data_IF_062259413940
#
_entry.id   IF_062259413940
#
_cell.length_a   1.000
_cell.length_b   1.000
_cell.length_c   1.000
_cell.angle_alpha   90.00
_cell.angle_beta   90.00
_cell.angle_gamma   90.00
#
_symmetry.space_group_name_H-M   'P 1'
#
loop_
_entity.id
_entity.type
_entity.pdbx_description
1 polymer ?
#
# COMPACT_ATOMS: atom_id res chain seq x y z
N UNK A 1 -7.28 -34.69 16.22
CA UNK A 1 -8.34 -34.69 15.03
C UNK A 1 -7.50 -34.85 14.15
N UNK A 2 -6.72 -35.86 13.46
CA UNK A 2 -5.78 -35.64 12.18
C UNK A 2 -6.68 -34.98 11.11
N UNK A 3 -5.79 -34.22 10.49
CA UNK A 3 -6.48 -33.57 8.81
C UNK A 3 -5.39 -33.87 7.92
N UNK A 4 -6.05 -34.79 7.44
CA UNK A 4 -5.19 -35.66 6.38
C UNK A 4 -5.19 -34.47 5.03
N UNK A 5 -3.61 -35.16 4.02
CA UNK A 5 -3.77 -34.40 3.58
C UNK A 5 -4.80 -33.79 2.25
N UNK A 6 -5.64 -34.47 2.10
CA UNK A 6 -7.23 -34.46 1.47
C UNK A 6 -7.65 -32.91 2.26
N UNK A 7 -7.90 -32.94 3.40
CA UNK A 7 -8.59 -31.97 4.41
C UNK A 7 -7.35 -30.91 4.52
N UNK A 8 -6.63 -30.85 4.08
CA UNK A 8 -5.76 -29.30 3.64
C UNK A 8 -5.60 -28.92 2.70
N UNK A 9 -5.80 -29.66 1.67
CA UNK A 9 -6.65 -28.77 -0.07
C UNK A 9 -7.93 -28.28 0.15
N UNK A 10 -8.50 -29.09 1.01
CA UNK A 10 -9.87 -28.58 0.81
C UNK A 10 -10.14 -27.08 1.81
N UNK A 11 -9.50 -27.17 3.07
CA UNK A 11 -9.43 -25.97 4.09
C UNK A 11 -8.89 -25.23 3.36
N UNK A 12 -7.98 -25.61 2.48
CA UNK A 12 -6.91 -23.42 2.41
C UNK A 12 -7.95 -23.32 0.47
N UNK A 13 -8.45 -24.14 0.00
CA UNK A 13 -9.40 -24.23 -0.93
C UNK A 13 -11.09 -23.25 -0.25
N UNK A 14 -10.99 -23.52 0.83
CA UNK A 14 -12.33 -23.05 1.64
C UNK A 14 -11.74 -21.61 1.99
N UNK A 15 -10.03 -21.66 2.72
CA UNK A 15 -9.45 -20.00 3.43
C UNK A 15 -9.85 -19.06 2.09
N UNK A 16 -9.14 -19.85 0.55
CA UNK A 16 -9.01 -18.74 -0.67
C UNK A 16 -10.21 -18.01 -0.78
N UNK A 17 -11.68 -19.14 -0.64
CA UNK A 17 -12.70 -18.63 -1.07
C UNK A 17 -13.31 -17.85 0.25
N UNK A 18 -13.38 -18.02 0.91
CA UNK A 18 -13.64 -16.63 2.25
C UNK A 18 -12.26 -15.34 2.13
N UNK A 19 -11.24 -15.55 1.87
CA UNK A 19 -10.51 -14.29 1.55
C UNK A 19 -11.29 -13.20 0.38
N UNK A 20 -11.27 -14.36 -0.77
CA UNK A 20 -11.79 -13.57 -2.09
C UNK A 20 -13.44 -13.09 -1.83
N UNK A 21 -14.21 -13.60 -0.59
CA UNK A 21 -15.46 -13.53 -0.18
C UNK A 21 -15.17 -12.21 0.96
N UNK A 22 -13.87 -11.37 1.22
CA UNK A 22 -13.68 -10.62 2.39
C UNK A 22 -13.88 -10.85 3.72
N UNK A 23 -14.23 -12.15 3.70
CA UNK A 23 -14.22 -12.26 5.31
C UNK A 23 -13.37 -13.11 5.90
N UNK A 24 -12.35 -12.23 6.36
CA UNK A 24 -11.14 -12.75 6.26
C UNK A 24 -10.62 -13.39 7.54
N UNK A 25 -11.65 -13.07 8.26
CA UNK A 25 -11.52 -13.26 9.67
C UNK A 25 -11.85 -15.17 10.06
N UNK A 26 -12.72 -15.49 9.30
CA UNK A 26 -12.63 -16.86 8.74
C UNK A 26 -11.95 -17.70 8.07
N UNK A 27 -11.42 -17.04 6.91
CA UNK A 27 -9.94 -17.42 6.20
C UNK A 27 -8.64 -17.70 6.74
N UNK A 28 -8.25 -16.42 7.93
CA UNK A 28 -7.22 -16.36 8.68
C UNK A 28 -7.51 -17.47 9.93
N UNK A 29 -8.58 -18.17 10.51
CA UNK A 29 -8.92 -19.29 11.40
C UNK A 29 -8.48 -20.27 9.96
N UNK A 30 -9.11 -20.49 9.44
CA UNK A 30 -8.89 -21.91 8.11
C UNK A 30 -7.05 -22.43 7.77
N UNK A 31 -6.53 -21.01 7.39
CA UNK A 31 -5.20 -20.83 7.44
C UNK A 31 -4.23 -21.58 8.87
N UNK A 32 -4.72 -21.03 9.38
CA UNK A 32 -3.96 -21.16 11.25
C UNK A 32 -4.34 -22.55 11.40
N UNK A 33 -5.49 -23.08 11.26
CA UNK A 33 -5.67 -24.92 11.48
C UNK A 33 -4.89 -25.32 10.41
N UNK A 34 -4.43 -24.99 8.96
CA UNK A 34 -3.62 -25.54 8.51
C UNK A 34 -1.88 -25.35 8.72
N UNK A 35 -1.96 -24.78 9.50
CA UNK A 35 -0.34 -23.89 10.00
C UNK A 35 0.10 -24.63 11.15
N UNK A 36 -1.20 -25.32 11.84
CA UNK A 36 -1.05 -26.11 13.47
C UNK A 36 -0.75 -27.77 12.65
N UNK A 37 -0.93 -28.20 11.26
CA UNK A 37 -1.30 -29.63 11.19
C UNK A 37 -0.12 -30.48 11.77
N UNK A 38 0.21 -31.23 11.20
CA UNK A 38 1.84 -32.50 11.57
C UNK A 38 2.67 -31.94 9.97
N UNK A 39 2.58 -30.84 9.25
CA UNK A 39 3.66 -30.98 8.40
C UNK A 39 4.83 -30.06 8.78
N UNK A 40 6.27 -30.25 7.88
CA UNK A 40 7.25 -30.27 8.33
C UNK A 40 7.11 -28.39 8.84
N UNK A 41 8.28 -27.87 9.73
CA UNK A 41 7.93 -26.20 9.75
C UNK A 41 7.80 -25.21 8.92
N UNK A 42 8.67 -26.15 7.68
CA UNK A 42 8.47 -25.62 5.95
C UNK A 42 7.74 -25.51 5.42
N UNK A 43 6.69 -26.07 5.49
CA UNK A 43 5.31 -26.20 5.04
C UNK A 43 4.44 -25.71 5.54
N UNK A 44 4.50 -25.12 6.84
CA UNK A 44 3.63 -24.40 7.65
C UNK A 44 4.25 -23.32 7.97
N UNK A 45 4.90 -22.61 7.50
CA UNK A 45 5.46 -21.00 7.52
C UNK A 45 4.76 -20.32 6.30
N UNK A 46 4.20 -20.83 5.31
CA UNK A 46 3.40 -20.40 4.30
C UNK A 46 2.12 -20.10 4.66
N UNK A 47 1.35 -20.84 5.50
CA UNK A 47 -0.10 -20.66 6.20
C UNK A 47 -0.18 -19.95 7.34
N UNK A 48 1.19 -19.72 7.97
CA UNK A 48 1.01 -19.05 8.99
C UNK A 48 1.24 -17.19 8.81
N UNK A 49 1.65 -16.86 7.35
CA UNK A 49 1.91 -16.01 6.65
C UNK A 49 0.61 -15.33 6.27
N UNK A 50 -0.30 -16.34 5.38
CA UNK A 50 -1.54 -16.78 5.10
C UNK A 50 -2.67 -16.08 6.44
N UNK A 51 -1.92 -16.85 7.15
CA UNK A 51 -3.05 -16.16 8.13
C UNK A 51 -3.43 -14.84 8.69
N UNK A 52 -1.29 -14.31 8.79
CA UNK A 52 -1.59 -13.05 9.41
C UNK A 52 -1.97 -12.03 8.81
N UNK A 53 -1.81 -12.06 7.33
CA UNK A 53 -2.19 -11.26 5.94
C UNK A 53 -3.67 -10.94 6.16
N UNK A 54 -4.42 -12.48 6.34
CA UNK A 54 -5.80 -12.25 6.46
C UNK A 54 -6.24 -11.74 8.29
N UNK A 55 -5.81 -11.97 9.31
CA UNK A 55 -6.19 -11.31 10.35
C UNK A 55 -5.86 -10.33 9.93
N UNK A 56 -4.54 -9.46 9.56
CA UNK A 56 -4.68 -8.01 9.36
C UNK A 56 -5.24 -7.36 8.65
N UNK A 57 -6.16 -7.99 7.55
CA UNK A 57 -7.32 -7.00 7.07
C UNK A 57 -8.65 -7.49 7.78
N UNK A 58 -8.90 -8.44 8.67
CA UNK A 58 -9.50 -8.41 9.81
C UNK A 58 -9.66 -7.22 10.68
N UNK A 59 -8.65 -6.40 10.93
CA UNK A 59 -8.11 -5.41 11.66
C UNK A 59 -7.83 -6.39 13.03
N UNK A 60 -7.00 -7.34 12.79
CA UNK A 60 -6.78 -8.17 14.34
C UNK A 60 -5.43 -8.31 14.67
N UNK A 61 -4.57 -6.76 14.55
CA UNK A 61 -3.39 -7.08 14.77
C UNK A 61 -2.70 -7.82 15.31
N UNK A 62 -2.90 -7.92 16.71
CA UNK A 62 -2.58 -8.73 17.42
C UNK A 62 -2.37 -10.40 17.28
N UNK A 63 -3.42 -10.94 16.32
CA UNK A 63 -3.42 -12.09 16.33
C UNK A 63 -2.44 -12.65 15.25
N UNK A 64 -2.32 -11.46 13.80
CA UNK A 64 -1.47 -11.00 12.86
C UNK A 64 -0.09 -11.09 13.15
N UNK A 65 0.37 -10.30 14.58
CA UNK A 65 1.62 -10.09 15.20
C UNK A 65 2.09 -11.79 15.82
N UNK A 66 1.33 -12.55 15.74
CA UNK A 66 1.84 -13.64 16.65
C UNK A 66 2.02 -14.47 15.52
N UNK A 67 1.20 -14.43 14.34
CA UNK A 67 1.21 -15.35 13.07
C UNK A 67 2.15 -15.09 12.34
N UNK A 68 2.95 -14.21 12.29
CA UNK A 68 4.05 -13.33 11.36
C UNK A 68 4.98 -13.82 11.94
N UNK A 69 4.97 -13.65 13.59
CA UNK A 69 6.43 -14.54 14.34
C UNK A 69 6.94 -15.85 14.27
N UNK A 70 5.35 -16.41 14.59
CA UNK A 70 5.99 -18.15 13.98
C UNK A 70 6.24 -18.47 12.72
N UNK A 71 5.99 -17.55 11.84
CA UNK A 71 6.34 -18.32 10.33
C UNK A 71 7.49 -17.22 10.14
N UNK A 72 8.36 -16.46 11.19
CA UNK A 72 9.65 -15.97 10.64
C UNK A 72 10.51 -17.04 12.01
N UNK A 73 10.04 -17.37 12.46
CA UNK A 73 10.36 -18.29 13.88
C UNK A 73 10.65 -20.02 12.90
N UNK A 74 9.78 -20.15 11.96
CA UNK A 74 9.92 -21.52 11.14
C UNK A 74 11.18 -21.27 10.16
N UNK A 75 10.75 -19.96 9.38
CA UNK A 75 11.83 -19.88 7.96
C UNK A 75 11.73 -18.32 7.68
N UNK A 76 12.96 -17.56 8.64
CA UNK A 76 13.10 -16.46 7.92
C UNK A 76 13.41 -16.46 6.65
N UNK A 77 12.43 -15.00 6.49
CA UNK A 77 12.62 -14.57 4.48
C UNK A 77 12.35 -13.17 4.19
N UNK A 78 12.16 -12.82 3.05
CA UNK A 78 11.46 -10.99 2.90
C UNK A 78 10.30 -10.96 3.21
N UNK A 79 9.44 -11.98 2.69
CA UNK A 79 7.81 -12.12 2.93
C UNK A 79 7.52 -11.77 4.22
N UNK A 80 8.00 -12.71 5.08
CA UNK A 80 7.63 -12.49 6.41
C UNK A 80 8.19 -11.27 6.93
N UNK A 81 9.34 -10.86 6.41
CA UNK A 81 9.88 -9.48 7.24
C UNK A 81 8.82 -8.20 6.90
N UNK A 82 8.55 -8.32 5.62
CA UNK A 82 7.59 -7.37 5.00
C UNK A 82 6.61 -7.18 5.69
N UNK A 83 5.67 -8.28 5.75
CA UNK A 83 4.34 -8.27 6.38
C UNK A 83 4.24 -7.95 7.73
N UNK A 84 5.47 -8.37 8.42
CA UNK A 84 5.45 -7.72 9.90
C UNK A 84 5.79 -6.40 10.16
N UNK A 85 6.30 -5.35 9.23
CA UNK A 85 6.93 -4.33 9.06
C UNK A 85 5.31 -3.80 8.50
N UNK A 86 4.53 -4.44 8.07
CA UNK A 86 2.87 -3.48 8.00
C UNK A 86 2.77 -4.16 8.82
N UNK A 87 2.36 -5.14 9.77
CA UNK A 87 1.87 -4.79 10.56
C UNK A 87 1.60 -4.24 11.70
N UNK A 88 3.07 -4.17 12.29
CA UNK A 88 3.95 -3.09 13.16
C UNK A 88 3.59 -1.94 12.70
N UNK A 89 3.31 -1.09 11.30
CA UNK A 89 2.48 0.08 10.69
C UNK A 89 1.27 0.29 11.98
N UNK A 90 0.42 -1.13 11.06
CA UNK A 90 -1.03 -0.81 11.59
C UNK A 90 -1.37 -1.01 13.24
N UNK A 91 -0.52 -1.29 13.83
CA UNK A 91 -0.02 -1.36 15.34
C UNK A 91 0.50 -0.15 16.33
N UNK A 92 0.79 1.05 15.30
CA UNK A 92 1.49 2.07 15.41
C UNK A 92 2.69 2.11 16.37
N UNK A 93 4.03 0.91 15.87
CA UNK A 93 5.20 0.60 16.38
C UNK A 93 5.95 0.69 15.34
N UNK A 94 6.21 1.92 14.74
CA UNK A 94 7.24 3.01 13.71
C UNK A 94 8.37 1.92 13.78
N UNK A 95 9.31 2.04 15.15
CA UNK A 95 10.41 1.93 15.14
C UNK A 95 10.85 0.31 14.58
N UNK A 96 10.53 -0.55 14.98
CA UNK A 96 9.87 -2.38 15.01
C UNK A 96 9.48 -1.95 13.60
N UNK A 97 8.67 -1.57 12.79
CA UNK A 97 8.37 -1.41 11.69
C UNK A 97 9.23 -1.46 10.47
N UNK A 98 9.93 -0.33 11.10
CA UNK A 98 11.35 0.27 9.99
C UNK A 98 12.28 -1.06 10.42
N UNK A 99 12.67 -1.40 11.46
CA UNK A 99 13.98 -3.12 11.41
C UNK A 99 13.03 -4.09 10.62
N UNK A 100 12.15 -4.16 10.84
CA UNK A 100 11.62 -5.06 9.97
C UNK A 100 11.66 -5.12 8.74
N UNK A 101 10.77 -4.10 7.96
CA UNK A 101 10.98 -3.48 6.57
C UNK A 101 12.32 -3.41 5.80
N UNK A 102 13.37 -2.92 6.68
CA UNK A 102 14.98 -2.82 6.51
C UNK A 102 15.25 -4.41 6.62
N UNK A 103 15.23 -5.24 7.13
CA UNK A 103 15.76 -7.06 7.26
C UNK A 103 15.13 -7.40 5.75
N UNK A 104 13.56 -6.74 6.00
CA UNK A 104 13.09 -7.66 4.44
C UNK A 104 13.91 -7.30 3.46
N UNK A 105 14.22 -6.18 3.70
CA UNK A 105 15.13 -5.35 1.99
C UNK A 105 16.45 -5.98 2.05
N UNK A 106 16.85 -6.49 2.72
CA UNK A 106 18.78 -6.94 3.36
C UNK A 106 18.17 -8.77 2.80
N UNK A 107 17.08 -9.46 2.81
CA UNK A 107 16.89 -10.62 2.18
C UNK A 107 16.54 -10.16 0.84
N UNK A 108 15.76 -9.80 0.55
CA UNK A 108 15.53 -9.62 -0.94
C UNK A 108 14.78 -8.25 -1.39
N UNK A 109 15.30 -7.41 -1.78
CA UNK A 109 15.08 -6.20 -2.54
C UNK A 109 13.81 -6.26 -3.38
N UNK A 110 12.47 -5.14 -2.63
CA UNK A 110 11.15 -6.06 -3.20
C UNK A 110 10.59 -4.39 -3.59
N UNK A 111 10.06 -3.90 -4.70
CA UNK A 111 8.92 -2.82 -4.84
C UNK A 111 8.19 -2.77 -4.05
N UNK A 112 7.88 -3.54 -2.95
CA UNK A 112 6.77 -3.38 -1.94
C UNK A 112 7.26 -3.37 -1.07
N UNK A 113 8.19 -3.78 -0.75
CA UNK A 113 9.22 -3.31 0.75
C UNK A 113 9.14 -2.15 0.71
N UNK A 114 10.02 -1.51 -0.38
CA UNK A 114 10.09 -0.58 -1.19
C UNK A 114 9.33 0.92 -0.57
N UNK A 115 7.97 0.28 -1.04
CA UNK A 115 6.93 1.02 -0.41
C UNK A 115 6.43 1.56 0.43
N UNK A 116 6.21 0.27 1.37
CA UNK A 116 6.45 0.22 3.03
C UNK A 116 7.03 1.16 3.71
N UNK A 117 8.43 1.13 3.37
CA UNK A 117 9.70 1.45 4.20
C UNK A 117 9.61 3.28 3.49
N UNK A 118 9.09 3.72 2.80
CA UNK A 118 9.29 4.67 2.25
C UNK A 118 7.49 5.97 2.64
N UNK A 119 6.84 4.91 2.85
CA UNK A 119 5.53 5.45 3.64
C UNK A 119 6.13 5.37 4.74
N UNK A 120 6.40 5.08 5.58
CA UNK A 120 6.84 4.71 7.03
C UNK A 120 7.86 6.05 7.16
N UNK A 121 8.56 6.53 6.30
CA UNK A 121 9.80 7.42 6.72
C UNK A 121 9.21 8.56 6.18
N UNK A 122 8.02 8.57 5.66
CA UNK A 122 7.59 10.02 4.84
C UNK A 122 7.68 10.99 5.95
N UNK A 123 7.30 10.60 6.81
CA UNK A 123 7.04 12.06 8.18
C UNK A 123 8.68 12.17 9.20
N UNK A 124 9.38 11.40 9.19
CA UNK A 124 10.76 11.27 9.65
C UNK A 124 11.83 11.31 9.03
N UNK A 125 12.13 11.17 8.00
CA UNK A 125 13.02 11.42 7.02
C UNK A 125 12.63 11.09 5.39
N UNK A 126 12.41 12.44 5.46
CA UNK A 126 11.75 12.62 3.54
C UNK A 126 12.91 12.72 2.76
N UNK A 127 13.80 13.09 3.55
CA UNK A 127 15.28 12.80 2.12
C UNK A 127 15.51 11.04 1.88
N UNK A 128 15.28 10.07 3.18
CA UNK A 128 14.97 8.73 2.50
C UNK A 128 14.10 8.06 1.97
N UNK A 129 12.59 8.56 2.55
CA UNK A 129 11.60 8.30 2.36
C UNK A 129 11.45 8.40 0.34
N UNK A 130 11.37 9.93 0.05
CA UNK A 130 11.69 9.67 -1.88
C UNK A 130 12.89 8.62 -1.89
N UNK A 131 14.37 8.64 -1.70
CA UNK A 131 14.50 7.69 -2.21
C UNK A 131 14.43 6.34 -2.42
N UNK A 132 13.79 5.79 -1.08
CA UNK A 132 13.30 4.17 -0.92
C UNK A 132 11.82 4.57 -1.62
N UNK A 133 10.64 5.68 -2.08
CA UNK A 133 9.72 5.44 -2.93
C UNK A 133 10.38 5.31 -4.57
N UNK A 134 11.36 6.34 -5.05
CA UNK A 134 11.90 6.50 -6.39
C UNK A 134 12.29 4.82 -6.60
N UNK A 135 13.17 4.25 -5.81
CA UNK A 135 13.72 2.66 -5.55
C UNK A 135 12.11 1.83 -5.88
N UNK A 136 11.17 2.11 -5.32
CA UNK A 136 9.99 0.86 -5.45
C UNK A 136 9.91 1.38 -6.79
N UNK A 137 9.90 2.42 -7.59
CA UNK A 137 9.40 2.70 -9.31
C UNK A 137 10.35 2.22 -9.65
N UNK A 138 11.79 2.21 -9.13
CA UNK A 138 12.79 1.72 -10.68
C UNK A 138 12.59 0.08 -10.52
N UNK A 139 12.48 -0.39 -9.20
CA UNK A 139 12.18 -2.07 -9.12
C UNK A 139 11.19 -2.35 -10.20
N UNK A 140 9.97 -1.77 -10.04
CA UNK A 140 8.98 -1.92 -11.25
C UNK A 140 8.23 -0.62 -11.80
N UNK A 141 8.33 0.11 -12.79
CA UNK A 141 7.96 0.80 -13.54
C UNK A 141 6.58 0.83 -13.65
N UNK A 142 5.64 -0.17 -13.30
CA UNK A 142 4.64 -0.15 -13.95
C UNK A 142 3.62 0.08 -12.49
N UNK A 143 4.17 -0.18 -10.87
CA UNK A 143 3.56 -0.34 -9.80
C UNK A 143 2.76 1.19 -9.37
N UNK A 144 1.97 1.14 -9.95
CA UNK A 144 1.33 2.27 -9.65
C UNK A 144 0.75 2.79 -8.45
N UNK A 145 0.98 2.27 -7.39
CA UNK A 145 0.64 2.36 -6.05
C UNK A 145 1.95 3.02 -5.47
N UNK A 146 3.49 2.96 -6.14
CA UNK A 146 4.51 3.36 -5.85
C UNK A 146 4.93 5.18 -6.55
N UNK A 147 3.51 5.05 -7.63
CA UNK A 147 3.52 6.36 -8.38
C UNK A 147 2.65 6.88 -7.62
N UNK A 148 1.70 6.34 -7.12
CA UNK A 148 0.51 7.16 -6.23
C UNK A 148 1.34 7.70 -5.00
N UNK A 149 2.03 6.87 -4.27
CA UNK A 149 2.56 7.25 -2.99
C UNK A 149 3.73 8.52 -2.89
N UNK A 150 4.46 7.72 -3.77
CA UNK A 150 5.08 9.34 -4.52
C UNK A 150 4.48 10.56 -4.29
N UNK A 151 3.95 10.64 -5.50
CA UNK A 151 3.00 11.93 -5.76
C UNK A 151 2.41 12.33 -4.71
N UNK A 152 1.80 11.24 -3.62
CA UNK A 152 1.18 11.69 -1.69
C UNK A 152 2.37 12.33 -1.37
N UNK A 153 3.43 12.05 -1.11
CA UNK A 153 4.68 12.39 -0.44
C UNK A 153 5.25 13.62 -1.38
N UNK A 154 5.05 14.20 -2.19
CA UNK A 154 5.81 15.29 -3.21
C UNK A 154 4.73 16.17 -2.71
N UNK A 155 3.31 15.95 -2.71
CA UNK A 155 2.34 17.25 -2.65
C UNK A 155 2.32 17.61 -1.09
N UNK A 156 2.86 16.86 -0.12
CA UNK A 156 3.15 17.19 1.26
C UNK A 156 4.38 18.37 1.01
N UNK A 157 4.85 18.08 0.83
CA UNK A 157 6.14 18.64 0.74
C UNK A 157 6.46 19.93 -0.30
N UNK A 158 5.22 20.60 -1.15
CA UNK A 158 4.38 21.66 -1.69
C UNK A 158 5.16 21.58 -3.31
N UNK A 159 5.67 20.35 -3.60
CA UNK A 159 6.43 19.85 -4.75
C UNK A 159 5.32 19.64 -6.21
N UNK A 160 4.53 20.05 -6.26
CA UNK A 160 3.22 20.00 -6.81
C UNK A 160 3.10 19.49 -8.27
N UNK A 161 4.38 20.10 -8.93
CA UNK A 161 5.09 19.72 -10.36
C UNK A 161 5.56 18.13 -10.63
N UNK A 162 6.38 18.10 -9.26
CA UNK A 162 7.26 16.82 -9.56
C UNK A 162 5.85 15.35 -9.11
N UNK A 163 4.90 16.06 -8.29
CA UNK A 163 3.74 15.63 -7.80
C UNK A 163 2.68 15.15 -9.35
N UNK A 164 2.81 16.02 -10.10
CA UNK A 164 1.53 15.37 -11.27
C UNK A 164 1.98 14.32 -11.77
N UNK A 165 3.42 14.44 -12.28
CA UNK A 165 3.88 13.39 -12.81
C UNK A 165 3.81 12.38 -12.47
N UNK A 166 4.04 12.26 -11.26
CA UNK A 166 3.98 10.69 -10.31
C UNK A 166 2.46 10.25 -10.45
N UNK A 167 1.43 11.16 -9.92
CA UNK A 167 0.42 10.80 -10.63
C UNK A 167 -0.84 10.50 -11.36
N UNK A 168 -0.23 11.14 -12.70
CA UNK A 168 -0.42 11.05 -13.89
C UNK A 168 0.06 9.71 -14.47
N UNK A 169 1.03 8.90 -13.91
CA UNK A 169 1.63 7.40 -14.60
C UNK A 169 0.44 6.71 -13.62
N UNK A 170 0.41 6.89 -11.99
CA UNK A 170 -0.44 6.36 -11.49
C UNK A 170 -2.05 6.41 -11.64
N UNK A 171 -2.26 7.52 -12.29
CA UNK A 171 -3.95 8.11 -12.70
C UNK A 171 -4.12 6.91 -14.52
N UNK A 172 -2.89 6.63 -15.04
CA UNK A 172 -3.18 5.95 -16.19
C UNK A 172 -3.62 4.65 -15.74
N UNK A 173 -3.64 3.88 -14.49
CA UNK A 173 -3.65 2.21 -14.05
C UNK A 173 -5.32 2.11 -13.46
N UNK A 174 -5.54 3.55 -12.58
CA UNK A 174 -6.62 3.40 -11.63
C UNK A 174 -6.60 5.42 -11.93
N UNK A 175 -7.73 5.82 -12.60
CA UNK A 175 -8.14 6.97 -12.54
C UNK A 175 -8.73 7.41 -11.48
N UNK A 176 -8.55 6.84 -10.39
CA UNK A 176 -8.97 7.58 -8.77
C UNK A 176 -8.00 8.28 -8.58
N UNK A 177 -6.87 7.77 -8.86
CA UNK A 177 -5.58 8.74 -8.05
C UNK A 177 -5.68 9.76 -8.35
N UNK A 178 -6.08 10.56 -9.68
CA UNK A 178 -6.27 11.38 -10.32
C UNK A 178 -6.78 12.64 -9.59
N UNK A 179 -7.50 11.87 -8.40
CA UNK A 179 -8.10 12.97 -6.83
C UNK A 179 -7.49 13.58 -6.31
N UNK A 180 -6.02 13.40 -6.13
CA UNK A 180 -5.05 14.62 -5.90
C UNK A 180 -4.68 15.56 -6.33
N UNK A 181 -4.68 15.54 -7.97
CA UNK A 181 -4.35 16.44 -9.02
C UNK A 181 -5.58 16.99 -8.89
N UNK A 182 -7.25 17.19 -8.43
CA UNK A 182 -7.76 17.97 -7.93
C UNK A 182 -7.42 18.82 -6.71
N UNK A 183 -7.45 17.93 -5.99
CA UNK A 183 -7.19 18.62 -4.55
C UNK A 183 -6.09 19.74 -4.67
N UNK A 184 -4.97 19.32 -5.09
CA UNK A 184 -3.91 20.57 -5.48
C UNK A 184 -4.33 21.48 -6.25
N UNK A 185 -5.27 21.20 -6.75
CA UNK A 185 -5.86 22.35 -7.90
C UNK A 185 -7.02 23.29 -7.00
N UNK A 186 -7.73 22.33 -6.26
CA UNK A 186 -9.07 23.47 -5.15
C UNK A 186 -7.96 24.39 -4.10
N UNK A 187 -7.06 23.37 -3.70
CA UNK A 187 -5.55 24.48 -2.52
C UNK A 187 -5.18 25.35 -3.12
N UNK A 188 -4.49 25.63 -5.20
CA UNK A 188 -3.87 26.56 -5.06
C UNK A 188 -5.19 27.69 -5.56
N UNK A 189 -6.64 27.25 -6.17
CA UNK A 189 -7.50 28.38 -5.97
C UNK A 189 -7.92 28.94 -4.96
N UNK A 190 -8.05 28.25 -3.21
CA UNK A 190 -8.33 29.07 -2.48
C UNK A 190 -6.98 29.76 -2.05
N UNK A 191 -5.45 29.68 -2.23
CA UNK A 191 -4.42 30.50 -2.14
C UNK A 191 -4.13 31.50 -3.46
N UNK A 192 -5.24 31.50 -4.15
CA UNK A 192 -5.28 32.63 -5.18
C UNK A 192 -4.10 32.91 -6.20
N UNK A 193 -3.68 31.61 -6.55
CA UNK A 193 -2.57 30.86 -7.43
C UNK A 193 -3.43 30.50 -8.74
N UNK A 194 -4.21 31.30 -9.29
CA UNK A 194 -5.06 31.20 -10.38
C UNK A 194 -4.41 30.42 -11.44
N UNK A 195 -3.42 30.85 -11.83
CA UNK A 195 -2.58 30.59 -13.06
C UNK A 195 -1.79 28.83 -12.62
N UNK A 196 -1.92 29.07 -11.44
CA UNK A 196 -1.09 27.50 -11.35
C UNK A 196 -2.81 26.59 -11.24
N UNK A 197 -3.63 27.09 -10.67
CA UNK A 197 -4.54 26.43 -10.63
C UNK A 197 -5.38 25.92 -11.69
N UNK A 198 -5.86 26.81 -12.89
CA UNK A 198 -6.15 26.22 -14.08
C UNK A 198 -5.66 25.35 -14.26
N UNK A 199 -3.46 25.04 -14.91
CA UNK A 199 -3.02 24.08 -15.01
C UNK A 199 -3.42 22.81 -14.27
N UNK A 200 -3.57 23.04 -13.17
CA UNK A 200 -3.75 21.52 -12.18
C UNK A 200 -4.94 21.05 -12.86
N UNK A 201 -6.29 21.74 -12.36
CA UNK A 201 -7.76 21.40 -13.12
C UNK A 201 -7.91 21.03 -13.84
N UNK A 202 -6.89 21.63 -14.84
CA UNK A 202 -7.17 21.20 -16.86
C UNK A 202 -6.67 19.67 -16.68
N UNK A 203 -4.93 19.45 -16.40
CA UNK A 203 -4.76 18.14 -15.84
C UNK A 203 -5.89 17.09 -15.07
N UNK A 204 -6.21 17.66 -14.01
CA UNK A 204 -7.26 16.71 -13.75
C UNK A 204 -8.20 16.66 -15.30
N UNK A 205 -8.96 17.12 -15.72
CA UNK A 205 -10.22 17.19 -16.31
C UNK A 205 -9.72 16.96 -17.89
N UNK A 206 -8.69 16.41 -17.82
CA UNK A 206 -7.85 15.57 -18.95
C UNK A 206 -7.80 13.50 -18.89
N UNK A 207 -7.92 13.60 -17.19
CA UNK A 207 -7.68 12.35 -17.41
C UNK A 207 -9.73 12.06 -16.82
N UNK A 208 -10.52 13.26 -15.93
CA UNK A 208 -12.00 12.87 -15.59
C UNK A 208 -12.36 13.75 -16.34
N UNK A 209 -12.95 13.77 -17.35
CA UNK A 209 -13.38 14.90 -18.16
C UNK A 209 -15.14 15.19 -17.96
N UNK A 210 -15.80 14.25 -17.29
CA UNK A 210 -16.75 14.23 -16.63
C UNK A 210 -16.96 14.81 -15.23
N UNK A 211 -15.93 15.14 -14.91
CA UNK A 211 -16.72 16.15 -13.54
C UNK A 211 -16.61 17.80 -13.84
N UNK A 212 -18.30 17.36 -13.50
CA UNK A 212 -18.74 18.80 -14.16
C UNK A 212 -18.30 19.95 -12.69
N UNK A 213 -18.39 19.49 -11.69
CA UNK A 213 -17.67 20.63 -10.47
C UNK A 213 -16.48 20.97 -10.56
N UNK A 214 -15.72 20.07 -11.51
CA UNK A 214 -14.25 20.98 -11.56
C UNK A 214 -14.08 21.62 -12.64
N UNK A 215 -14.91 21.28 -13.92
CA UNK A 215 -15.08 21.99 -14.99
C UNK A 215 -16.07 23.45 -14.69
N UNK A 216 -16.89 23.25 -13.84
CA UNK A 216 -17.12 25.03 -13.97
C UNK A 216 -15.92 25.75 -12.87
N UNK A 217 -15.83 25.26 -11.87
CA UNK A 217 -14.84 25.92 -11.08
C UNK A 217 -13.79 26.48 -12.29
N UNK A 218 -13.08 25.73 -12.74
CA UNK A 218 -11.71 26.16 -14.21
C UNK A 218 -12.45 27.34 -14.73
N UNK A 219 -13.59 27.13 -15.57
CA UNK A 219 -14.03 28.06 -16.07
C UNK A 219 -14.67 29.41 -14.97
N UNK A 220 -15.02 29.66 -14.01
CA UNK A 220 -14.62 30.87 -13.01
C UNK A 220 -13.23 31.41 -12.63
N UNK A 221 -12.52 30.54 -12.19
CA UNK A 221 -11.17 30.94 -12.02
C UNK A 221 -9.88 31.49 -13.56
N UNK A 222 -11.04 30.90 -14.58
CA UNK A 222 -9.88 31.31 -15.87
C UNK A 222 -10.97 32.84 -15.81
N UNK A 223 -11.91 33.23 -15.79
CA UNK A 223 -12.79 34.40 -15.80
C UNK A 223 -12.16 35.28 -15.25
N UNK A 224 -11.93 34.78 -13.57
CA UNK A 224 -11.37 35.60 -12.62
C UNK A 224 -9.91 36.56 -12.44
N UNK A 225 -9.89 35.35 -13.38
CA UNK A 225 -7.49 35.64 -13.74
C UNK A 225 -7.44 36.66 -15.12
N UNK A 226 -8.08 36.77 -16.08
CA UNK A 226 -8.47 37.40 -17.36
C UNK A 226 -8.36 38.97 -16.97
#
# INVERSE_FOLDING_TARGET
MYIGMVDIYESYRSANSEAEAGNFRNAALLYQRIAQSEMPLTERAPFHLLAADAFLEAGSSDEALVECQTAISHVPNAIAYRLLGRILMEADRPVEAEQALRRSLQLDTTPTACLYLGILLSDTDPTEAEGILRQAISLDPRFDEAHFQLGVFLIRQERFDDAIESLRVAASYDPDYALEIREIGYRLVSEKRFADAIKYLGTYLSLKPNDISTFELLQEVSTAHS
#
